data_IF_577280374630
#
_entry.id   IF_577280374630
#
_cell.length_a   1.000
_cell.length_b   1.000
_cell.length_c   1.000
_cell.angle_alpha   90.00
_cell.angle_beta   90.00
_cell.angle_gamma   90.00
#
_symmetry.space_group_name_H-M   'P 1'
#
loop_
_entity.id
_entity.type
_entity.pdbx_description
1 polymer ?
#
# COMPACT_ATOMS: atom_id res chain seq x y z
N UNK A 1 -27.26 -66.25 -3.12
CA UNK A 1 -26.47 -65.07 -2.12
C UNK A 1 -25.03 -65.34 -2.45
N UNK A 2 -24.98 -64.14 -3.83
CA UNK A 2 -23.61 -64.35 -4.11
C UNK A 2 -23.65 -62.44 -4.11
N UNK A 3 -22.67 -61.84 -3.38
CA UNK A 3 -22.93 -60.65 -3.32
C UNK A 3 -22.17 -60.62 -1.44
N UNK A 4 -20.80 -60.15 -2.21
CA UNK A 4 -20.23 -59.72 -0.74
C UNK A 4 -18.86 -60.51 -0.68
N UNK A 5 -17.99 -59.63 -1.54
CA UNK A 5 -16.19 -59.51 -1.82
C UNK A 5 -15.84 -59.04 -2.93
N UNK A 6 -16.43 -57.76 -3.11
CA UNK A 6 -15.69 -57.35 -4.18
C UNK A 6 -14.69 -56.30 -3.90
N UNK A 7 -14.12 -56.42 -2.65
CA UNK A 7 -12.42 -56.37 -2.21
C UNK A 7 -11.29 -56.98 -3.59
N UNK A 8 -10.86 -55.92 -4.16
CA UNK A 8 -10.51 -56.35 -5.00
C UNK A 8 -8.84 -56.74 -4.44
N UNK A 9 -8.66 -58.16 -4.10
CA UNK A 9 -7.64 -58.70 -3.92
C UNK A 9 -6.49 -58.15 -4.92
N UNK A 10 -6.49 -58.46 -6.42
CA UNK A 10 -5.65 -58.14 -7.16
C UNK A 10 -6.21 -56.52 -8.40
N UNK A 11 -5.85 -54.99 -7.91
CA UNK A 11 -6.75 -54.22 -8.28
C UNK A 11 -5.21 -53.31 -8.37
N UNK A 12 -4.03 -54.35 -9.27
CA UNK A 12 -2.58 -53.79 -9.77
C UNK A 12 -2.04 -52.69 -9.21
N UNK A 13 -2.26 -52.51 -7.88
CA UNK A 13 -1.72 -51.65 -7.38
C UNK A 13 -3.27 -50.07 -7.69
N UNK A 14 -4.16 -49.81 -7.79
CA UNK A 14 -5.05 -49.05 -7.99
C UNK A 14 -5.27 -48.09 -7.28
N UNK A 15 -5.56 -48.77 -6.15
CA UNK A 15 -5.57 -48.30 -4.66
C UNK A 15 -4.74 -47.52 -4.05
N UNK A 16 -3.69 -48.25 -4.28
CA UNK A 16 -2.06 -47.29 -3.60
C UNK A 16 -2.17 -46.19 -4.46
N UNK A 17 -1.94 -46.31 -5.75
CA UNK A 17 -2.20 -45.28 -6.89
C UNK A 17 -3.35 -44.06 -5.93
N UNK A 18 -4.22 -43.89 -5.93
CA UNK A 18 -5.08 -43.63 -5.53
C UNK A 18 -5.29 -43.24 -4.26
N UNK A 19 -4.66 -43.39 -3.20
CA UNK A 19 -3.91 -43.48 -2.00
C UNK A 19 -2.55 -42.01 -2.45
N UNK A 20 -1.77 -42.27 -2.71
CA UNK A 20 -0.71 -41.30 -3.38
C UNK A 20 -1.35 -40.24 -3.91
N UNK A 21 -2.10 -40.14 -4.59
CA UNK A 21 -2.42 -39.16 -5.68
C UNK A 21 -3.25 -38.22 -4.40
N UNK A 22 -3.85 -39.11 -3.60
CA UNK A 22 -5.03 -38.12 -2.66
C UNK A 22 -4.00 -37.47 -1.27
N UNK A 23 -2.56 -38.02 -1.29
CA UNK A 23 -1.73 -37.40 -0.47
C UNK A 23 -0.81 -36.39 -1.07
N UNK A 24 -0.58 -36.64 -2.60
CA UNK A 24 0.07 -35.69 -3.93
C UNK A 24 -1.11 -34.78 -3.46
N UNK A 25 -2.14 -34.34 -3.79
CA UNK A 25 -3.38 -33.63 -3.30
C UNK A 25 -2.92 -32.73 -2.09
N UNK A 26 -3.51 -33.26 -1.36
CA UNK A 26 -3.12 -32.60 0.27
C UNK A 26 -1.95 -31.82 0.35
N UNK A 27 -1.01 -32.22 0.17
CA UNK A 27 0.35 -31.38 0.19
C UNK A 27 0.49 -30.60 -0.76
N UNK A 28 0.04 -30.77 -2.08
CA UNK A 28 -0.43 -29.66 -2.79
C UNK A 28 -1.29 -28.52 -2.35
N UNK A 29 -2.70 -28.84 -1.55
CA UNK A 29 -3.25 -27.95 -0.98
C UNK A 29 -2.88 -27.12 0.52
N UNK A 30 -1.60 -28.10 1.42
CA UNK A 30 -1.02 -27.47 2.31
C UNK A 30 -0.20 -26.26 1.90
N UNK A 31 0.49 -26.66 0.76
CA UNK A 31 1.28 -25.45 0.05
C UNK A 31 0.99 -24.03 -0.39
N UNK A 32 -0.20 -24.56 -1.17
CA UNK A 32 -0.90 -23.53 -1.36
C UNK A 32 -1.44 -22.39 -0.43
N UNK A 33 -2.09 -23.08 0.80
CA UNK A 33 -2.41 -22.49 2.04
C UNK A 33 -1.17 -21.58 2.12
N UNK A 34 0.04 -22.34 2.48
CA UNK A 34 1.02 -21.44 2.98
C UNK A 34 1.48 -19.91 2.30
N UNK A 35 1.27 -20.39 0.68
CA UNK A 35 1.60 -19.63 0.04
C UNK A 35 0.57 -18.35 -0.14
N UNK A 36 -0.93 -18.69 0.54
CA UNK A 36 -1.74 -17.65 0.62
C UNK A 36 -1.42 -16.67 2.17
N UNK A 37 -1.05 -17.44 2.90
CA UNK A 37 -0.61 -16.86 4.11
C UNK A 37 0.46 -15.89 3.96
N UNK A 38 1.39 -16.21 3.39
CA UNK A 38 2.73 -15.60 3.15
C UNK A 38 2.46 -14.58 1.87
N UNK A 39 1.62 -14.79 1.23
CA UNK A 39 1.23 -13.21 0.22
C UNK A 39 0.44 -12.46 1.24
N UNK A 40 -0.11 -12.85 1.55
CA UNK A 40 -1.53 -12.59 2.94
C UNK A 40 -0.39 -11.50 3.63
N UNK A 41 0.33 -11.76 4.39
CA UNK A 41 1.33 -11.33 5.34
C UNK A 41 2.40 -9.98 4.27
N UNK A 42 2.73 -10.55 3.29
CA UNK A 42 3.54 -9.35 2.66
C UNK A 42 2.57 -8.35 2.21
N UNK A 43 1.07 -8.84 1.51
CA UNK A 43 0.29 -7.66 1.29
C UNK A 43 -0.05 -6.62 2.51
N UNK A 44 -0.40 -7.18 3.50
CA UNK A 44 -0.20 -6.04 4.93
C UNK A 44 0.83 -5.40 5.19
N UNK A 45 2.13 -6.24 5.06
CA UNK A 45 3.01 -5.22 5.40
C UNK A 45 3.57 -3.94 4.40
N UNK A 46 3.06 -4.48 3.50
CA UNK A 46 3.60 -3.39 1.94
C UNK A 46 2.42 -2.34 2.42
N UNK A 47 1.22 -2.64 2.65
CA UNK A 47 0.36 -1.64 2.89
C UNK A 47 0.30 -0.96 4.20
N UNK A 48 0.61 -1.55 4.99
CA UNK A 48 1.03 -0.35 6.27
C UNK A 48 2.42 0.18 6.29
N UNK A 49 3.17 -0.20 5.31
CA UNK A 49 4.96 0.65 5.45
C UNK A 49 4.40 1.48 4.37
N UNK A 50 3.19 1.64 3.03
CA UNK A 50 2.79 2.61 2.53
C UNK A 50 2.48 3.70 2.97
N UNK A 51 1.47 3.46 3.65
CA UNK A 51 0.86 4.20 4.90
C UNK A 51 1.52 5.23 5.25
N UNK A 52 2.19 4.04 6.89
CA UNK A 52 3.49 5.25 7.35
C UNK A 52 4.18 6.12 6.28
N UNK A 53 4.65 5.69 5.11
CA UNK A 53 5.11 6.75 4.36
C UNK A 53 4.63 7.57 3.98
N UNK A 54 3.34 7.75 3.77
CA UNK A 54 2.58 8.87 3.05
C UNK A 54 2.16 9.76 4.73
N UNK A 55 2.28 9.48 5.36
CA UNK A 55 1.67 10.25 6.39
C UNK A 55 3.10 10.87 6.60
N UNK A 56 4.60 10.70 6.64
CA UNK A 56 5.26 11.14 6.96
C UNK A 56 6.02 12.15 5.86
N UNK A 57 5.59 11.71 4.53
CA UNK A 57 5.40 13.14 3.42
C UNK A 57 4.43 14.13 3.47
N UNK A 58 3.43 13.54 4.24
CA UNK A 58 2.34 15.10 4.61
C UNK A 58 2.67 15.95 5.91
N UNK A 59 3.79 15.42 7.22
CA UNK A 59 3.77 16.09 7.76
C UNK A 59 5.49 17.14 7.57
N UNK A 60 6.43 16.14 6.51
CA UNK A 60 7.05 16.77 6.10
C UNK A 60 6.89 18.00 4.94
N UNK A 61 5.84 17.68 4.17
CA UNK A 61 5.36 18.84 3.71
C UNK A 61 4.61 20.02 4.04
N UNK A 62 3.81 19.65 5.22
CA UNK A 62 3.47 20.86 5.74
C UNK A 62 3.71 21.63 6.45
N UNK A 63 5.27 21.34 6.79
CA UNK A 63 6.65 21.88 7.20
C UNK A 63 7.03 22.73 5.82
N UNK A 64 7.57 22.42 4.90
CA UNK A 64 7.53 22.70 3.60
C UNK A 64 6.74 24.36 3.47
N UNK A 65 5.21 23.97 3.32
CA UNK A 65 4.34 25.10 3.51
C UNK A 65 4.57 26.21 4.21
N UNK A 66 4.63 25.81 5.26
CA UNK A 66 5.01 26.64 6.66
C UNK A 66 6.05 27.80 6.41
N UNK A 67 7.30 27.13 6.11
CA UNK A 67 8.58 27.52 5.57
C UNK A 67 8.35 28.94 4.15
N UNK A 68 7.53 28.21 3.16
CA UNK A 68 7.36 28.73 1.95
C UNK A 68 6.71 29.83 2.28
N UNK A 69 5.41 30.11 3.20
CA UNK A 69 4.37 31.05 3.71
C UNK A 69 5.58 31.97 4.36
N UNK A 70 6.21 32.00 5.31
CA UNK A 70 6.99 32.56 5.70
C UNK A 70 8.16 33.12 4.56
N UNK A 71 8.44 32.55 3.69
CA UNK A 71 9.34 33.51 2.52
C UNK A 71 8.42 33.98 1.63
N UNK A 72 6.95 34.25 1.23
CA UNK A 72 6.31 34.83 0.53
C UNK A 72 6.50 36.36 1.77
N UNK A 73 5.86 36.15 2.78
CA UNK A 73 5.84 37.46 3.56
C UNK A 73 6.97 38.27 3.90
N UNK A 74 8.55 37.31 3.85
CA UNK A 74 9.68 38.02 4.27
C UNK A 74 9.65 39.05 2.92
N UNK A 75 9.78 38.21 1.63
CA UNK A 75 9.88 39.08 0.38
C UNK A 75 8.65 39.72 0.09
N UNK A 76 7.50 40.04 0.40
CA UNK A 76 6.64 40.64 0.66
C UNK A 76 7.11 42.35 1.24
N UNK A 77 7.49 41.64 2.31
CA UNK A 77 8.60 42.95 3.31
C UNK A 77 9.16 43.60 2.70
N UNK A 78 10.19 42.94 2.18
CA UNK A 78 11.17 43.43 1.23
C UNK A 78 11.20 44.05 0.45
N UNK A 79 10.20 43.68 -0.48
CA UNK A 79 9.30 44.59 -1.80
C UNK A 79 9.12 45.91 -1.38
N UNK A 80 8.33 46.00 0.06
CA UNK A 80 8.04 47.05 1.00
C UNK A 80 9.19 48.08 1.35
N UNK A 81 9.99 47.15 2.02
CA UNK A 81 11.65 48.08 3.03
C UNK A 81 12.33 48.20 2.06
N UNK A 82 13.07 47.93 0.78
CA UNK A 82 14.21 47.87 -0.27
C UNK A 82 14.16 48.07 -1.39
N UNK A 83 15.08 48.53 -1.63
CA UNK A 83 14.88 49.02 -3.34
C UNK A 83 15.29 48.38 -4.03
N UNK A 84 16.11 47.14 -3.56
CA UNK A 84 16.69 45.34 -4.04
C UNK A 84 15.79 44.78 -4.52
N UNK A 85 14.65 44.68 -4.08
CA UNK A 85 13.70 43.52 -3.84
C UNK A 85 12.87 44.01 -5.44
N UNK A 86 12.72 43.46 -6.37
CA UNK A 86 11.91 43.29 -7.42
C UNK A 86 10.59 42.38 -7.10
N UNK A 87 9.30 42.70 -7.97
CA UNK A 87 8.21 41.64 -7.99
C UNK A 87 8.11 40.76 -8.57
N UNK A 88 9.13 40.35 -8.95
CA UNK A 88 9.47 39.02 -9.48
C UNK A 88 10.12 38.05 -8.59
N UNK A 89 10.52 38.32 -7.74
CA UNK A 89 10.90 37.54 -6.87
C UNK A 89 9.79 37.13 -5.50
N UNK A 90 9.01 38.14 -4.85
CA UNK A 90 7.47 37.46 -4.78
C UNK A 90 6.53 37.14 -5.50
N UNK A 91 6.68 37.23 -6.95
CA UNK A 91 5.93 36.12 -7.41
C UNK A 91 6.69 35.19 -7.52
N UNK A 92 7.77 34.43 -7.86
CA UNK A 92 8.91 33.05 -7.86
C UNK A 92 8.42 32.51 -6.06
N UNK A 93 8.37 33.00 -5.09
CA UNK A 93 7.92 32.90 -4.18
C UNK A 93 6.53 32.35 -3.77
N UNK A 94 5.93 33.10 -4.27
CA UNK A 94 4.55 32.63 -4.14
C UNK A 94 4.33 31.32 -5.45
N UNK A 95 4.56 31.11 -6.42
CA UNK A 95 4.69 30.10 -7.65
C UNK A 95 5.10 29.12 -6.29
N UNK A 96 5.90 29.35 -5.94
CA UNK A 96 7.05 28.02 -5.16
C UNK A 96 5.80 27.82 -3.64
N UNK A 97 5.57 28.54 -3.42
CA UNK A 97 4.35 28.24 -2.34
C UNK A 97 3.33 27.06 -2.93
N UNK A 98 2.59 27.89 -4.09
CA UNK A 98 1.53 27.37 -4.52
C UNK A 98 1.69 25.99 -4.72
N UNK A 99 3.01 25.40 -5.68
CA UNK A 99 3.38 24.34 -6.13
C UNK A 99 3.36 23.38 -4.79
N UNK A 100 4.00 23.59 -3.56
CA UNK A 100 4.07 22.92 -2.79
C UNK A 100 2.81 22.68 -2.22
N UNK A 101 1.77 23.75 -1.96
CA UNK A 101 0.41 23.68 -1.42
C UNK A 101 -0.21 22.35 -2.83
N UNK A 102 -0.18 22.32 -3.88
CA UNK A 102 -0.67 21.64 -5.23
C UNK A 102 -0.40 20.21 -4.63
N UNK A 103 1.21 19.87 -4.36
CA UNK A 103 1.95 18.87 -3.71
C UNK A 103 1.24 18.53 -2.42
N UNK A 104 0.98 19.17 -1.48
CA UNK A 104 0.27 18.95 -0.35
C UNK A 104 -1.00 18.33 -0.45
N UNK A 105 -1.87 18.17 -1.65
CA UNK A 105 -3.20 18.01 -2.04
C UNK A 105 -2.94 16.43 -2.69
N UNK A 106 -1.72 16.66 -2.88
CA UNK A 106 -1.64 15.14 -4.14
C UNK A 106 -1.05 14.36 -3.34
N UNK A 107 -0.21 14.24 -2.05
CA UNK A 107 -0.20 13.46 -0.99
C UNK A 107 -1.24 13.14 -0.06
N UNK A 108 -1.95 13.93 0.59
CA UNK A 108 -2.71 13.53 1.26
C UNK A 108 -3.77 12.60 0.03
N UNK A 109 -4.46 12.77 -1.08
CA UNK A 109 -4.58 12.18 -1.81
C UNK A 109 -3.84 10.91 -1.84
N UNK A 110 -2.68 10.58 -1.43
CA UNK A 110 -2.11 9.59 -1.66
C UNK A 110 -1.83 8.46 -0.49
N UNK A 111 -2.60 9.20 0.90
CA UNK A 111 -2.26 8.83 2.25
C UNK A 111 -4.02 8.53 2.25
N UNK A 112 -4.85 9.21 2.05
CA UNK A 112 -6.36 8.35 1.78
C UNK A 112 -6.47 6.89 0.90
N UNK A 113 -5.98 7.00 -0.02
CA UNK A 113 -5.76 5.77 -0.49
C UNK A 113 -4.82 4.26 -0.28
N UNK A 114 -4.02 5.03 0.70
CA UNK A 114 -3.01 4.11 1.69
C UNK A 114 -3.80 3.47 2.68
N UNK A 115 -4.87 4.20 3.32
CA UNK A 115 -5.65 3.73 4.01
C UNK A 115 -6.53 2.85 3.79
N UNK A 116 -7.10 3.19 2.80
CA UNK A 116 -7.64 2.22 1.75
C UNK A 116 -7.43 1.11 1.37
N UNK A 117 -6.15 0.68 1.15
CA UNK A 117 -5.63 -0.29 0.83
C UNK A 117 -5.16 -0.89 1.80
N UNK A 118 -4.69 -0.54 2.73
CA UNK A 118 -4.04 -1.40 4.09
C UNK A 118 -5.47 -1.75 4.52
N UNK A 119 -6.68 -0.89 4.94
CA UNK A 119 -8.08 -1.45 5.21
C UNK A 119 -8.43 -2.91 4.03
N UNK A 120 -8.34 -3.09 2.68
CA UNK A 120 -8.22 -4.13 2.06
C UNK A 120 -7.51 -5.49 2.50
N UNK A 121 -6.40 -5.01 2.46
CA UNK A 121 -5.36 -6.23 2.71
C UNK A 121 -5.63 -6.90 3.93
N UNK A 122 -5.62 -5.71 5.34
CA UNK A 122 -5.90 -6.35 6.53
C UNK A 122 -8.05 -7.45 6.25
N UNK A 123 -8.19 -7.76 5.45
CA UNK A 123 -9.50 -8.97 4.84
C UNK A 123 -10.29 -7.72 4.48
N UNK A 124 -10.49 -6.51 4.23
CA UNK A 124 -11.94 -5.57 4.54
C UNK A 124 -13.02 -6.15 5.30
N UNK A 125 -13.87 -5.15 5.55
CA UNK A 125 -15.39 -5.11 6.30
C UNK A 125 -15.74 -6.33 5.26
N UNK A 126 -16.14 -7.73 5.74
CA UNK A 126 -16.78 -8.27 5.26
C UNK A 126 -18.05 -8.27 5.23
N UNK A 127 -18.93 -7.92 3.87
CA UNK A 127 -20.27 -7.66 3.45
C UNK A 127 -20.44 -6.09 4.05
#
# INVERSE_FOLDING_TARGET
LIGGLTQPIFNQGINKVRLTNAQSKQVQAYNSFQQSLLVAGQEVSNALYAYEMAVDKEDSREKQIEALEKAVDFTQQLLEYSSATNYTDVLTSEQNLLAAQLSGVNDNLQKLQAVVDLYRALGGGWK
#
